data_IF_740552230494
#
_entry.id   IF_740552230494
#
_cell.length_a   1.000
_cell.length_b   1.000
_cell.length_c   1.000
_cell.angle_alpha   90.00
_cell.angle_beta   90.00
_cell.angle_gamma   90.00
#
_symmetry.space_group_name_H-M   'P 1'
#
loop_
_entity.id
_entity.type
_entity.pdbx_description
1 polymer ?
#
# COMPACT_ATOMS: atom_id res chain seq x y z
N UNK A 1 -22.93 -59.31 -26.32
CA UNK A 1 -23.17 -58.39 -25.17
C UNK A 1 -21.93 -57.47 -25.41
N UNK A 2 -22.39 -55.85 -25.67
CA UNK A 2 -21.69 -54.76 -25.91
C UNK A 2 -21.32 -54.23 -24.18
N UNK A 3 -20.55 -54.22 -23.70
CA UNK A 3 -19.77 -53.52 -22.86
C UNK A 3 -19.37 -52.14 -23.19
N UNK A 4 -20.25 -51.09 -23.32
CA UNK A 4 -19.94 -49.79 -23.14
C UNK A 4 -19.15 -49.37 -22.16
N UNK A 5 -18.09 -48.26 -22.59
CA UNK A 5 -17.15 -47.59 -21.90
C UNK A 5 -17.83 -46.17 -21.38
N UNK A 6 -17.48 -45.81 -19.67
CA UNK A 6 -18.52 -44.77 -19.80
C UNK A 6 -17.09 -43.55 -18.86
N UNK A 7 -16.09 -43.82 -19.50
CA UNK A 7 -15.51 -42.52 -19.54
C UNK A 7 -15.24 -41.25 -20.50
N UNK A 8 -16.22 -41.38 -21.42
CA UNK A 8 -16.00 -39.97 -21.91
C UNK A 8 -16.29 -38.24 -20.89
N UNK A 9 -15.56 -38.20 -20.13
CA UNK A 9 -15.76 -36.44 -19.99
C UNK A 9 -15.47 -35.47 -21.02
N UNK A 10 -16.72 -34.97 -21.32
CA UNK A 10 -16.89 -33.90 -22.48
C UNK A 10 -15.83 -32.40 -21.70
N UNK A 11 -14.55 -32.54 -21.83
CA UNK A 11 -13.73 -31.15 -21.61
C UNK A 11 -14.70 -29.88 -22.50
N UNK A 12 -15.20 -29.09 -21.91
CA UNK A 12 -15.48 -27.59 -22.76
C UNK A 12 -14.10 -27.30 -22.68
N UNK A 13 -13.47 -26.67 -23.73
CA UNK A 13 -12.26 -26.36 -23.94
C UNK A 13 -12.79 -24.66 -23.27
N UNK A 14 -11.51 -24.62 -22.33
CA UNK A 14 -11.71 -23.16 -21.47
C UNK A 14 -11.83 -21.82 -22.24
N UNK A 15 -11.29 -22.01 -23.50
CA UNK A 15 -11.61 -20.68 -24.57
C UNK A 15 -12.80 -20.38 -24.87
N UNK A 16 -13.39 -21.97 -25.02
CA UNK A 16 -15.38 -21.54 -24.77
C UNK A 16 -15.95 -20.57 -24.01
N UNK A 17 -15.84 -21.05 -22.81
CA UNK A 17 -16.05 -19.99 -21.75
C UNK A 17 -15.73 -18.59 -21.56
N UNK A 18 -14.77 -18.26 -21.85
CA UNK A 18 -14.19 -16.92 -22.07
C UNK A 18 -14.89 -16.25 -23.35
N UNK A 19 -15.29 -16.83 -24.69
CA UNK A 19 -15.70 -16.31 -25.51
C UNK A 19 -17.26 -16.09 -25.21
N UNK A 20 -17.70 -16.91 -24.35
CA UNK A 20 -19.51 -16.93 -24.29
C UNK A 20 -19.50 -15.72 -22.85
N UNK A 21 -18.62 -15.66 -21.83
CA UNK A 21 -18.73 -14.57 -21.45
C UNK A 21 -18.09 -13.22 -22.28
N UNK A 22 -17.77 -12.92 -23.44
CA UNK A 22 -17.13 -11.92 -23.72
C UNK A 22 -18.52 -11.39 -24.85
N UNK A 23 -19.14 -12.11 -25.02
CA UNK A 23 -20.49 -11.79 -26.37
C UNK A 23 -21.99 -11.15 -25.28
N UNK A 24 -21.78 -11.08 -23.77
CA UNK A 24 -22.81 -10.63 -23.28
C UNK A 24 -22.57 -8.98 -22.69
N UNK A 25 -21.79 -8.64 -23.20
CA UNK A 25 -21.05 -7.24 -22.75
C UNK A 25 -21.60 -6.21 -23.68
N UNK A 26 -22.90 -5.85 -23.59
CA UNK A 26 -23.78 -4.72 -23.21
C UNK A 26 -22.64 -3.69 -23.04
N UNK A 27 -22.11 -2.70 -24.25
CA UNK A 27 -21.24 -1.67 -23.86
C UNK A 27 -21.43 -0.97 -22.02
N UNK A 28 -20.47 -1.40 -21.34
CA UNK A 28 -21.00 -0.61 -19.63
C UNK A 28 -20.97 0.44 -20.13
N UNK A 29 -22.25 0.83 -19.82
CA UNK A 29 -22.42 2.67 -19.77
C UNK A 29 -21.68 2.98 -18.69
N UNK A 30 -21.02 4.37 -19.49
CA UNK A 30 -20.28 4.87 -18.59
C UNK A 30 -21.20 5.77 -17.48
N UNK A 31 -20.58 5.71 -16.35
CA UNK A 31 -21.18 6.24 -14.99
C UNK A 31 -20.81 7.40 -15.33
N UNK A 32 -20.18 7.74 -15.92
CA UNK A 32 -19.90 9.77 -15.93
C UNK A 32 -19.94 10.04 -17.36
N UNK A 33 -21.54 10.53 -17.76
CA UNK A 33 -21.50 11.25 -18.67
C UNK A 33 -20.02 11.97 -19.24
N UNK A 34 -20.79 12.05 -20.70
CA UNK A 34 -20.03 12.64 -21.64
C UNK A 34 -19.61 14.37 -21.43
N UNK A 35 -20.72 14.82 -20.79
CA UNK A 35 -20.73 16.18 -20.54
C UNK A 35 -20.29 16.81 -19.22
N UNK A 36 -19.90 15.30 -17.88
CA UNK A 36 -19.00 15.28 -17.05
C UNK A 36 -17.65 15.43 -17.14
N UNK A 37 -17.58 14.24 -17.86
CA UNK A 37 -16.26 14.12 -18.51
C UNK A 37 -15.38 14.98 -19.16
N UNK A 38 -16.25 16.17 -20.62
CA UNK A 38 -15.55 17.26 -20.62
C UNK A 38 -15.44 17.96 -19.14
N UNK A 39 -16.20 18.22 -18.90
CA UNK A 39 -15.88 19.48 -17.68
C UNK A 39 -14.77 18.90 -16.55
N UNK A 40 -14.44 17.19 -16.27
CA UNK A 40 -13.30 17.32 -15.78
C UNK A 40 -12.06 17.76 -16.15
N UNK A 41 -12.27 17.24 -18.04
CA UNK A 41 -10.65 17.53 -18.57
C UNK A 41 -10.41 19.21 -18.60
N UNK A 42 -11.66 20.37 -18.52
CA UNK A 42 -11.99 21.50 -19.00
C UNK A 42 -11.33 22.41 -17.43
N UNK A 43 -11.49 21.55 -16.17
CA UNK A 43 -11.05 21.78 -14.71
C UNK A 43 -9.63 21.10 -14.97
N UNK A 44 -8.75 20.38 -15.04
CA UNK A 44 -7.52 20.30 -15.33
C UNK A 44 -7.04 20.80 -16.04
N UNK A 45 -7.41 21.31 -16.79
CA UNK A 45 -6.66 21.89 -17.98
C UNK A 45 -6.18 23.56 -17.16
N UNK A 46 -7.36 24.08 -16.59
CA UNK A 46 -7.74 25.36 -15.69
C UNK A 46 -6.79 24.99 -14.42
N UNK A 47 -7.03 23.95 -13.81
CA UNK A 47 -5.79 23.57 -12.41
C UNK A 47 -4.63 23.03 -12.32
N UNK A 48 -4.15 22.79 -13.94
CA UNK A 48 -2.89 21.99 -14.01
C UNK A 48 -1.49 22.65 -12.86
N UNK A 49 -1.16 23.76 -13.78
CA UNK A 49 -0.39 24.60 -13.22
C UNK A 49 -0.14 24.78 -12.02
N UNK A 50 -1.33 24.99 -11.11
CA UNK A 50 -1.87 25.44 -9.66
C UNK A 50 -1.35 24.04 -9.11
N UNK A 51 -2.25 22.68 -9.28
CA UNK A 51 -1.15 21.36 -8.78
C UNK A 51 0.06 21.28 -8.94
N UNK A 52 0.44 21.37 -10.01
CA UNK A 52 1.89 21.32 -10.13
C UNK A 52 2.89 22.00 -9.55
N UNK A 53 3.00 23.56 -8.74
CA UNK A 53 3.43 24.08 -8.01
C UNK A 53 3.00 23.69 -6.83
N UNK A 54 2.29 23.49 -6.09
CA UNK A 54 1.65 22.41 -5.31
C UNK A 54 2.68 21.21 -4.58
N UNK A 55 2.92 20.64 -6.00
CA UNK A 55 3.57 19.45 -5.76
C UNK A 55 5.12 20.01 -5.48
N UNK A 56 5.65 20.88 -6.44
CA UNK A 56 6.88 21.51 -6.09
C UNK A 56 7.31 22.38 -4.64
N UNK A 57 6.27 22.71 -3.87
CA UNK A 57 6.28 23.38 -2.88
C UNK A 57 6.39 22.26 -2.21
N UNK A 58 5.98 21.15 -1.68
CA UNK A 58 5.77 20.08 -0.94
C UNK A 58 7.38 19.06 -0.99
N UNK A 59 7.57 19.04 -2.55
CA UNK A 59 8.98 18.64 -2.96
C UNK A 59 9.77 19.44 -2.16
N UNK A 60 10.25 20.89 -2.05
CA UNK A 60 10.89 21.83 -1.77
C UNK A 60 10.99 21.71 -0.17
N UNK A 61 9.41 21.51 0.33
CA UNK A 61 9.33 21.20 2.01
C UNK A 61 9.59 20.00 2.65
N UNK A 62 10.25 19.09 1.97
CA UNK A 62 9.80 17.78 2.84
C UNK A 62 9.73 17.55 4.31
N UNK A 63 9.16 16.45 4.84
CA UNK A 63 8.65 16.61 6.31
C UNK A 63 8.59 14.82 6.47
N UNK A 64 9.08 14.39 7.65
CA UNK A 64 9.28 12.78 8.18
C UNK A 64 8.15 12.49 8.65
N UNK A 65 7.58 11.44 8.59
CA UNK A 65 6.67 10.99 9.02
C UNK A 65 6.25 11.40 10.38
N UNK A 66 4.81 11.67 10.73
CA UNK A 66 4.63 12.62 12.27
C UNK A 66 4.96 13.66 12.47
N UNK A 67 5.70 14.93 11.37
CA UNK A 67 5.91 15.69 11.33
C UNK A 67 5.67 16.82 10.23
N UNK A 68 4.45 16.01 9.25
CA UNK A 68 4.48 17.06 8.26
C UNK A 68 3.35 18.20 8.54
N UNK A 69 3.81 19.19 9.41
CA UNK A 69 2.99 20.05 9.89
C UNK A 69 2.55 21.37 8.43
N UNK A 70 3.76 21.81 7.66
CA UNK A 70 3.83 22.43 6.98
C UNK A 70 2.90 22.02 5.59
N UNK A 71 2.94 20.48 5.52
CA UNK A 71 2.03 20.37 4.04
C UNK A 71 1.28 19.92 4.56
N UNK A 72 0.34 19.53 5.99
CA UNK A 72 -0.57 19.53 6.51
C UNK A 72 -1.37 20.70 6.51
N UNK A 73 -1.11 21.96 6.66
CA UNK A 73 -1.20 23.24 6.86
C UNK A 73 -1.60 23.66 5.48
N UNK A 74 -0.78 23.00 4.67
CA UNK A 74 -0.89 23.35 3.16
C UNK A 74 -2.14 23.15 2.32
N UNK A 75 -2.10 21.55 2.79
CA UNK A 75 -3.39 20.81 2.53
C UNK A 75 -4.85 21.41 2.97
N UNK A 76 -4.82 21.78 4.20
CA UNK A 76 -5.59 22.36 4.61
C UNK A 76 -6.36 23.29 4.52
N UNK A 77 -5.50 24.54 4.20
CA UNK A 77 -5.66 25.77 3.82
C UNK A 77 -6.19 25.47 2.06
N UNK A 78 -5.72 24.71 1.23
CA UNK A 78 -6.45 24.58 0.04
C UNK A 78 -7.71 24.19 0.04
N UNK A 79 -7.82 23.25 1.00
CA UNK A 79 -9.48 22.38 1.09
C UNK A 79 -10.22 23.44 2.17
N UNK A 80 -10.11 24.52 3.01
CA UNK A 80 -11.21 25.21 3.34
C UNK A 80 -11.09 26.60 2.15
N UNK A 81 -10.77 26.40 1.21
CA UNK A 81 -10.85 27.35 0.15
C UNK A 81 -12.33 27.01 -1.22
N UNK A 82 -12.25 25.25 -0.66
CA UNK A 82 -13.18 24.48 -1.12
C UNK A 82 -14.44 24.10 -0.68
N UNK A 83 -14.62 24.91 0.63
CA UNK A 83 -16.04 25.01 1.25
C UNK A 83 -16.29 23.29 1.84
N UNK A 84 -15.29 22.62 1.92
CA UNK A 84 -15.27 20.86 2.58
C UNK A 84 -15.69 20.94 4.43
N UNK A 85 -15.82 20.35 4.79
CA UNK A 85 -16.10 19.60 5.99
C UNK A 85 -14.53 19.61 6.39
N UNK A 86 -13.65 19.81 7.38
CA UNK A 86 -12.51 19.57 7.86
C UNK A 86 -12.06 19.51 8.89
N UNK A 87 -11.67 17.69 9.00
CA UNK A 87 -10.54 17.63 10.64
C UNK A 87 -9.15 17.81 10.48
N UNK A 88 -8.83 18.18 11.12
CA UNK A 88 -7.26 18.72 11.21
C UNK A 88 -6.72 17.52 11.86
N UNK A 89 -5.75 17.38 11.93
CA UNK A 89 -4.58 16.70 13.63
C UNK A 89 -5.39 15.15 13.20
N UNK A 90 -5.62 14.66 12.56
CA UNK A 90 -5.98 12.91 12.82
C UNK A 90 -4.91 12.05 12.37
N UNK A 91 -4.61 11.20 13.38
CA UNK A 91 -3.18 11.13 13.41
C UNK A 91 -1.86 11.53 13.38
N UNK A 92 -2.38 12.70 14.07
CA UNK A 92 -1.24 14.17 14.82
C UNK A 92 -1.38 15.09 13.27
N UNK A 93 -1.13 14.53 12.18
CA UNK A 93 -0.59 15.81 11.39
C UNK A 93 -1.51 15.56 9.95
N UNK A 94 -2.33 14.37 9.98
CA UNK A 94 -2.91 13.96 9.10
C UNK A 94 -4.69 14.98 8.67
N UNK A 95 -4.92 15.09 7.52
CA UNK A 95 -6.31 15.81 7.17
C UNK A 95 -7.52 14.91 6.88
N UNK A 96 -8.49 15.28 6.88
CA UNK A 96 -9.63 14.38 6.41
C UNK A 96 -10.84 15.44 6.01
N UNK A 97 -10.88 15.11 4.74
CA UNK A 97 -12.13 16.62 4.23
C UNK A 97 -13.17 15.82 3.71
N UNK A 98 -14.66 16.01 3.69
CA UNK A 98 -15.63 15.77 3.27
C UNK A 98 -16.05 16.57 2.69
N UNK A 99 -16.75 16.03 1.41
CA UNK A 99 -17.52 16.63 0.46
C UNK A 99 -18.43 16.10 0.38
N UNK A 100 -19.74 16.88 0.32
CA UNK A 100 -21.00 16.67 0.55
C UNK A 100 -21.55 16.75 -0.66
N UNK A 101 -21.57 15.69 -1.56
CA UNK A 101 -22.75 15.71 -2.92
C UNK A 101 -24.19 16.33 -2.82
N UNK A 102 -24.74 16.71 -3.84
CA UNK A 102 -26.15 17.65 -3.87
C UNK A 102 -27.63 16.61 -3.51
N UNK A 103 -26.80 15.40 -4.25
CA UNK A 103 -27.76 14.27 -3.82
C UNK A 103 -27.51 13.23 -3.28
N UNK A 104 -28.72 12.84 -2.62
CA UNK A 104 -28.03 11.46 -2.01
C UNK A 104 -27.38 10.24 -2.11
N UNK A 105 -26.78 9.74 -1.70
CA UNK A 105 -25.94 8.57 -1.74
C UNK A 105 -25.02 7.73 -0.92
N UNK A 106 -24.48 6.90 -1.25
CA UNK A 106 -23.24 6.70 -0.33
C UNK A 106 -22.01 7.69 -0.22
N UNK A 107 -21.04 7.32 0.77
CA UNK A 107 -19.78 7.79 0.92
C UNK A 107 -18.75 6.69 0.14
N UNK A 108 -17.69 7.26 -0.39
CA UNK A 108 -16.59 6.62 -1.01
C UNK A 108 -15.33 7.93 -0.34
N UNK A 109 -14.30 6.88 -0.02
CA UNK A 109 -13.20 7.63 0.59
C UNK A 109 -11.81 7.49 -0.51
N UNK A 110 -11.12 8.64 -0.68
CA UNK A 110 -10.19 8.38 -1.33
C UNK A 110 -8.91 8.82 -0.83
N UNK A 111 -7.39 7.87 -0.66
CA UNK A 111 -6.12 8.14 0.24
C UNK A 111 -5.13 8.88 -0.77
N UNK A 112 -4.40 9.64 0.10
CA UNK A 112 -3.30 9.80 -0.04
C UNK A 112 -1.98 10.59 0.92
N UNK A 113 -0.60 9.92 1.06
CA UNK A 113 0.10 10.12 1.93
C UNK A 113 0.97 11.26 1.63
N UNK A 114 1.98 11.64 2.67
CA UNK A 114 2.15 13.51 3.00
C UNK A 114 3.94 13.38 3.48
N UNK A 115 4.32 12.46 3.90
CA UNK A 115 5.66 11.78 4.50
C UNK A 115 6.43 11.92 3.80
N UNK A 116 7.91 12.19 3.89
CA UNK A 116 8.61 12.06 3.36
C UNK A 116 10.27 11.15 3.85
N UNK A 117 10.89 10.65 3.34
CA UNK A 117 12.47 9.67 3.67
C UNK A 117 13.23 10.13 3.94
N UNK A 118 14.19 10.09 5.05
CA UNK A 118 15.51 10.28 5.72
C UNK A 118 16.46 10.28 4.40
N UNK A 119 16.62 10.97 3.25
CA UNK A 119 17.12 10.37 2.05
C UNK A 119 17.65 11.86 1.43
N UNK A 120 19.04 11.98 1.36
CA UNK A 120 19.63 13.28 0.83
C UNK A 120 19.57 13.20 -0.65
N UNK A 121 18.73 14.43 -1.13
CA UNK A 121 18.50 14.25 -3.08
C UNK A 121 19.51 14.96 -3.32
N UNK A 122 19.96 14.34 -4.54
CA UNK A 122 20.98 14.24 -5.11
C UNK A 122 20.51 14.70 -7.19
N UNK A 123 19.39 14.99 -7.19
CA UNK A 123 18.49 15.13 -8.24
C UNK A 123 18.88 16.71 -9.45
N UNK A 124 19.84 17.23 -8.56
CA UNK A 124 19.86 18.55 -8.72
C UNK A 124 18.69 19.58 -9.58
N UNK A 125 17.37 19.11 -9.22
CA UNK A 125 16.36 19.55 -9.56
C UNK A 125 16.17 21.39 -9.46
N UNK A 126 15.72 22.39 -9.98
CA UNK A 126 15.52 23.60 -9.28
C UNK A 126 14.73 23.59 -8.25
N UNK A 127 13.63 23.06 -8.24
CA UNK A 127 12.64 22.94 -6.51
C UNK A 127 13.54 21.46 -5.76
N UNK A 128 14.63 21.46 -5.93
CA UNK A 128 15.01 20.06 -5.07
C UNK A 128 14.60 20.20 -3.15
N UNK A 129 14.73 19.61 -2.73
CA UNK A 129 14.08 19.83 -1.48
C UNK A 129 15.41 20.40 -0.45
N UNK A 130 14.86 21.19 0.10
CA UNK A 130 15.49 22.31 0.87
C UNK A 130 16.18 22.16 2.56
N UNK A 131 15.67 20.66 2.39
CA UNK A 131 15.89 19.92 4.04
C UNK A 131 16.87 19.19 3.97
N UNK A 132 18.12 19.50 4.15
CA UNK A 132 19.19 18.70 3.99
C UNK A 132 18.50 17.19 5.16
N UNK A 133 19.19 16.34 3.78
CA UNK A 133 18.74 14.70 4.02
C UNK A 133 17.76 14.00 4.50
N UNK A 134 16.45 15.04 3.65
CA UNK A 134 15.42 14.61 3.53
C UNK A 134 14.53 14.99 2.33
N UNK A 135 13.89 14.12 1.47
CA UNK A 135 13.43 14.14 0.24
C UNK A 135 12.24 13.25 0.04
N UNK A 136 11.39 13.72 -0.78
CA UNK A 136 10.23 12.93 -1.20
C UNK A 136 10.57 11.68 -2.37
N UNK A 137 11.17 10.78 -1.94
CA UNK A 137 11.73 9.69 -2.32
C UNK A 137 10.60 8.39 -2.74
N UNK A 138 10.04 8.70 -2.54
CA UNK A 138 8.61 7.83 -2.81
C UNK A 138 7.46 8.39 -3.72
N UNK A 139 7.22 9.55 -3.81
CA UNK A 139 6.20 10.07 -4.78
C UNK A 139 4.76 10.58 -4.12
N UNK A 140 4.96 11.12 -2.71
CA UNK A 140 4.22 11.06 -1.86
C UNK A 140 3.61 12.51 -2.25
N UNK A 141 4.24 13.35 -2.47
CA UNK A 141 4.26 14.66 -3.23
C UNK A 141 3.66 14.82 -4.02
N UNK A 142 3.59 14.02 -5.38
CA UNK A 142 2.97 13.54 -6.34
C UNK A 142 1.54 13.17 -5.85
N UNK A 143 1.11 11.99 -5.01
CA UNK A 143 0.09 11.57 -4.37
C UNK A 143 -0.62 12.43 -3.90
N UNK A 144 -0.01 13.27 -2.51
CA UNK A 144 -0.85 14.90 -1.96
C UNK A 144 -1.37 15.88 -2.93
N UNK A 145 -0.42 15.85 -4.10
CA UNK A 145 -1.05 16.90 -5.28
C UNK A 145 -2.25 16.33 -6.37
N UNK A 146 -1.94 14.95 -6.47
CA UNK A 146 -3.04 15.07 -7.26
C UNK A 146 -4.39 14.69 -6.25
N UNK A 147 -4.35 14.51 -5.01
CA UNK A 147 -5.40 14.42 -4.45
C UNK A 147 -6.04 15.60 -4.18
N UNK A 148 -5.69 16.82 -3.74
CA UNK A 148 -5.71 18.21 -3.86
C UNK A 148 -6.25 18.68 -5.51
N UNK A 149 -5.73 18.41 -6.35
CA UNK A 149 -6.19 18.15 -7.80
C UNK A 149 -7.53 17.79 -7.99
N UNK A 150 -7.73 16.53 -7.22
CA UNK A 150 -9.15 15.71 -7.35
C UNK A 150 -10.48 16.49 -6.96
N UNK A 151 -9.53 16.96 -5.39
CA UNK A 151 -10.30 17.68 -4.56
C UNK A 151 -11.06 18.89 -4.90
N UNK A 152 -10.12 19.66 -5.73
CA UNK A 152 -10.45 20.86 -6.53
C UNK A 152 -11.49 20.80 -7.47
N UNK A 153 -11.00 19.59 -8.19
CA UNK A 153 -12.31 18.98 -9.34
C UNK A 153 -13.79 19.14 -8.77
N UNK A 154 -13.67 17.92 -8.50
CA UNK A 154 -14.87 17.16 -7.37
C UNK A 154 -15.92 18.23 -6.55
N UNK A 155 -15.05 19.35 -6.04
CA UNK A 155 -15.82 20.48 -5.52
C UNK A 155 -16.67 21.32 -6.57
N UNK A 156 -16.04 21.43 -7.74
CA UNK A 156 -16.65 22.06 -8.55
C UNK A 156 -17.93 21.26 -9.70
N UNK A 157 -18.04 19.90 -9.15
CA UNK A 157 -19.22 18.87 -9.71
C UNK A 157 -19.83 18.52 -8.68
N UNK A 158 -20.05 19.34 -7.45
CA UNK A 158 -20.24 19.02 -6.26
C UNK A 158 -22.15 18.68 -6.27
N UNK A 159 -22.92 19.99 -7.56
CA UNK A 159 -24.46 19.52 -7.95
C UNK A 159 -24.46 18.18 -8.88
N UNK A 160 -23.33 17.98 -9.32
CA UNK A 160 -23.46 16.23 -9.92
C UNK A 160 -22.85 15.31 -9.02
N UNK A 161 -22.70 15.59 -8.28
CA UNK A 161 -22.28 13.97 -7.09
C UNK A 161 -23.38 13.70 -6.00
N UNK A 162 -23.68 12.34 -6.75
CA UNK A 162 -24.30 11.27 -5.45
C UNK A 162 -23.83 10.81 -4.57
N UNK A 163 -24.26 11.39 -3.39
CA UNK A 163 -23.51 10.73 -2.10
C UNK A 163 -22.10 11.84 -1.66
N UNK A 164 -20.96 11.13 -0.94
CA UNK A 164 -20.07 11.58 -0.47
C UNK A 164 -18.94 11.38 -0.79
N UNK A 165 -17.68 12.40 -0.92
CA UNK A 165 -16.36 11.82 -0.84
C UNK A 165 -15.53 12.30 0.41
N UNK A 166 -14.84 11.41 1.08
CA UNK A 166 -13.67 11.74 1.53
C UNK A 166 -12.80 11.48 1.74
N UNK A 167 -12.05 12.76 1.43
CA UNK A 167 -10.12 12.81 1.54
C UNK A 167 -9.78 13.13 2.30
N UNK A 168 -8.93 11.52 2.25
CA UNK A 168 -7.74 11.63 3.64
C UNK A 168 -6.32 11.60 3.28
N UNK A 169 -5.83 12.70 3.76
CA UNK A 169 -4.42 13.15 3.64
C UNK A 169 -3.74 12.90 5.07
N UNK A 170 -2.83 11.27 4.54
CA UNK A 170 -2.21 10.48 5.43
C UNK A 170 -0.89 10.87 6.16
N UNK A 171 -0.56 10.69 7.39
CA UNK A 171 0.57 11.20 7.70
C UNK A 171 1.45 9.80 7.72
N UNK A 172 2.83 9.80 7.77
CA UNK A 172 3.72 8.28 8.77
C UNK A 172 3.36 6.84 7.57
N UNK A 173 3.14 7.09 6.36
CA UNK A 173 3.40 6.27 5.51
C UNK A 173 4.68 5.25 5.83
N UNK A 174 5.58 5.63 5.94
CA UNK A 174 6.94 5.52 5.76
C UNK A 174 7.41 4.56 7.20
N UNK A 175 6.39 4.68 8.27
CA UNK A 175 6.54 4.35 9.73
C UNK A 175 6.54 6.18 10.56
N UNK A 176 5.75 5.36 11.58
CA UNK A 176 6.46 6.81 12.79
C UNK A 176 7.12 6.83 13.00
N UNK A 177 7.96 7.85 14.07
CA UNK A 177 9.02 7.98 14.83
C UNK A 177 9.15 6.71 15.68
N UNK A 178 10.20 6.20 16.32
CA UNK A 178 10.19 5.02 17.52
C UNK A 178 9.34 5.43 18.48
N UNK A 179 8.90 4.40 18.91
CA UNK A 179 7.88 5.34 20.36
C UNK A 179 6.39 5.53 19.93
N UNK A 180 6.00 6.13 18.73
CA UNK A 180 5.13 6.97 18.43
C UNK A 180 3.92 6.19 17.93
N UNK A 181 2.98 6.19 17.76
CA UNK A 181 1.99 5.65 16.75
C UNK A 181 1.71 6.25 15.64
N UNK A 182 0.98 6.25 14.39
CA UNK A 182 0.91 7.04 13.10
C UNK A 182 0.55 6.15 12.48
N UNK A 183 0.44 7.02 10.76
CA UNK A 183 0.03 6.58 9.92
C UNK A 183 -1.55 6.39 9.79
N UNK A 184 -1.77 4.64 8.68
CA UNK A 184 -2.98 4.79 8.36
C UNK A 184 -3.74 3.78 9.89
N UNK A 185 -2.96 3.34 10.58
CA UNK A 185 -3.53 2.61 11.50
C UNK A 185 -4.37 2.94 12.56
N UNK A 186 -2.97 4.21 13.03
CA UNK A 186 -3.80 5.93 13.76
C UNK A 186 -5.08 6.42 13.30
N UNK A 187 -5.12 6.62 12.04
CA UNK A 187 -6.04 7.00 10.94
C UNK A 187 -7.10 6.44 11.24
N UNK A 188 -7.54 5.27 10.89
CA UNK A 188 -8.26 3.85 11.35
C UNK A 188 -8.80 4.46 12.70
N UNK A 189 -7.98 4.23 13.59
CA UNK A 189 -8.28 4.24 15.20
C UNK A 189 -9.25 5.71 15.48
N UNK A 190 -8.55 6.64 15.20
CA UNK A 190 -9.08 8.00 15.01
C UNK A 190 -11.10 8.37 14.31
N UNK A 191 -11.23 7.06 13.56
CA UNK A 191 -12.37 7.16 12.67
C UNK A 191 -12.38 8.19 11.45
N UNK A 192 -11.45 7.95 11.06
CA UNK A 192 -10.85 8.57 9.44
C UNK A 192 -12.04 8.05 7.95
N UNK A 193 -13.32 6.94 8.93
CA UNK A 193 -14.17 6.09 7.96
C UNK A 193 -14.95 5.92 8.33
N UNK A 194 -15.54 6.74 9.32
CA UNK A 194 -16.71 6.62 10.42
C UNK A 194 -17.91 7.55 9.80
N UNK A 195 -17.50 8.80 9.56
CA UNK A 195 -18.18 10.08 9.66
C UNK A 195 -18.06 11.10 8.95
N UNK A 196 -18.96 10.66 7.41
CA UNK A 196 -20.26 9.25 7.48
C UNK A 196 -19.43 7.98 7.19
N UNK A 197 -19.95 6.84 7.48
CA UNK A 197 -19.22 5.68 7.26
C UNK A 197 -19.23 5.38 5.41
N UNK A 198 -17.67 4.91 5.38
CA UNK A 198 -17.13 4.49 3.85
C UNK A 198 -17.65 3.50 3.66
N UNK A 199 -18.23 3.53 2.53
CA UNK A 199 -18.35 2.14 1.59
C UNK A 199 -17.67 1.63 0.96
N UNK A 200 -16.24 2.15 0.35
CA UNK A 200 -15.33 2.15 -0.59
C UNK A 200 -14.20 2.62 -0.28
N UNK A 201 -12.63 2.44 -0.41
CA UNK A 201 -11.70 3.47 -0.46
C UNK A 201 -10.70 3.89 -1.32
N UNK A 202 -10.17 4.62 -1.85
CA UNK A 202 -9.14 4.61 -3.17
C UNK A 202 -8.01 5.05 -2.83
N UNK A 203 -6.68 4.28 -3.47
CA UNK A 203 -5.75 5.07 -3.42
C UNK A 203 -4.75 4.83 -4.46
N UNK A 204 -3.71 5.42 -5.02
CA UNK A 204 -2.72 5.08 -6.37
C UNK A 204 -1.32 5.11 -4.93
N UNK A 205 -0.51 5.11 -5.76
CA UNK A 205 1.28 5.55 -5.99
C UNK A 205 1.64 4.84 -6.52
N UNK A 206 2.56 5.90 -7.10
CA UNK A 206 3.12 6.15 -8.40
C UNK A 206 4.43 5.11 -8.21
N UNK A 207 4.66 4.85 -9.37
CA UNK A 207 5.48 3.37 -9.78
C UNK A 207 6.77 3.73 -10.59
N UNK A 208 7.55 3.27 -11.30
CA UNK A 208 8.62 3.46 -11.79
C UNK A 208 8.15 2.69 -13.89
N UNK A 209 7.07 2.62 -13.39
CA UNK A 209 6.93 2.45 -15.05
C UNK A 209 6.19 3.67 -15.92
N UNK A 210 6.00 3.91 -17.31
CA UNK A 210 5.88 4.75 -17.71
C UNK A 210 4.83 5.43 -17.63
N UNK A 211 4.54 6.94 -17.69
CA UNK A 211 3.72 7.96 -17.46
C UNK A 211 2.58 7.27 -18.33
N UNK A 212 1.57 7.44 -18.20
CA UNK A 212 0.23 7.10 -18.83
C UNK A 212 0.17 5.28 -18.87
N UNK A 213 0.67 4.71 -18.19
CA UNK A 213 0.65 3.25 -17.75
C UNK A 213 -0.09 2.99 -16.69
N UNK A 214 -0.97 2.18 -16.08
CA UNK A 214 -1.40 1.77 -14.66
C UNK A 214 -1.13 0.57 -14.20
N UNK A 215 -0.93 -0.33 -12.99
CA UNK A 215 -0.44 -1.45 -13.19
C UNK A 215 -2.25 -1.66 -11.84
N UNK A 216 -2.32 -2.88 -11.42
CA UNK A 216 -3.48 -3.08 -10.57
C UNK A 216 -3.14 -4.70 -10.91
N UNK A 217 -4.20 -5.52 -9.63
CA UNK A 217 -4.84 -6.18 -9.63
C UNK A 217 -5.44 -6.56 -8.22
N UNK A 218 -6.92 -7.97 -8.52
CA UNK A 218 -7.44 -7.94 -7.65
C UNK A 218 -6.80 -8.97 -6.66
N UNK A 219 -7.07 -8.64 -5.21
CA UNK A 219 -6.75 -9.64 -4.60
C UNK A 219 -5.28 -9.09 -3.68
N UNK A 220 -4.59 -9.91 -3.34
CA UNK A 220 -3.05 -9.28 -2.80
C UNK A 220 -1.94 -8.34 -3.78
N UNK A 221 -2.44 -7.24 -3.37
CA UNK A 221 -0.99 -5.83 -4.16
C UNK A 221 0.66 -5.95 -3.44
N UNK A 222 0.29 -6.31 -2.17
CA UNK A 222 1.80 -6.14 -1.26
C UNK A 222 1.56 -7.42 -0.27
N UNK A 223 2.70 -7.18 -0.07
CA UNK A 223 3.05 -8.00 1.02
C UNK A 223 2.74 -7.28 2.79
N UNK A 224 2.76 -8.53 3.56
CA UNK A 224 3.09 -7.48 4.92
C UNK A 224 4.66 -7.52 5.59
N UNK A 225 4.47 -6.75 6.62
CA UNK A 225 5.78 -6.35 6.84
C UNK A 225 6.18 -7.01 8.08
N UNK A 226 6.22 -7.99 8.44
CA UNK A 226 6.49 -7.77 10.40
C UNK A 226 8.35 -7.96 10.91
N UNK A 227 8.56 -7.73 12.21
CA UNK A 227 9.62 -7.98 12.83
C UNK A 227 9.84 -9.33 13.72
N UNK A 228 10.93 -9.57 14.01
CA UNK A 228 10.99 -10.77 14.80
C UNK A 228 12.25 -10.01 15.35
N UNK A 229 12.80 -10.56 16.87
CA UNK A 229 13.75 -10.73 17.69
C UNK A 229 14.30 -12.01 17.89
N UNK A 230 15.34 -12.63 18.04
CA UNK A 230 15.49 -13.90 18.94
C UNK A 230 16.64 -13.86 19.27
N UNK A 231 16.74 -14.14 21.40
CA UNK A 231 17.58 -13.71 21.38
C UNK A 231 18.19 -15.58 22.44
N UNK A 232 19.37 -15.74 22.15
CA UNK A 232 19.27 -17.29 22.41
C UNK A 232 20.50 -17.03 23.70
N UNK A 233 20.32 -17.55 25.19
CA UNK A 233 20.92 -17.80 26.38
C UNK A 233 21.70 -18.89 26.78
N UNK A 234 22.59 -18.92 26.57
CA UNK A 234 23.46 -19.73 26.57
C UNK A 234 23.92 -19.96 28.22
N UNK A 235 25.67 -20.56 28.45
CA UNK A 235 26.35 -20.41 29.42
C UNK A 235 27.84 -20.06 29.27
N UNK A 236 28.45 -19.21 29.41
CA UNK A 236 29.77 -18.71 29.48
C UNK A 236 31.02 -19.89 29.82
N UNK A 237 31.61 -20.01 28.86
CA UNK A 237 32.60 -20.99 29.45
C UNK A 237 34.09 -21.09 28.97
N UNK A 238 35.47 -21.42 29.33
CA UNK A 238 36.22 -21.17 28.48
C UNK A 238 36.42 -21.80 26.84
N UNK A 239 37.02 -21.28 26.18
CA UNK A 239 36.45 -21.72 24.56
C UNK A 239 37.58 -22.81 24.31
N UNK A 240 38.74 -23.06 25.02
CA UNK A 240 38.87 -24.86 25.34
C UNK A 240 38.35 -25.78 25.89
N UNK A 241 37.10 -25.43 26.70
CA UNK A 241 36.38 -26.18 27.42
C UNK A 241 34.74 -26.31 27.35
N UNK A 242 34.72 -26.09 26.04
CA UNK A 242 33.19 -25.97 25.73
C UNK A 242 32.39 -26.73 26.52
N UNK A 243 32.44 -27.88 26.76
CA UNK A 243 31.53 -29.14 27.57
C UNK A 243 31.65 -28.50 28.94
N UNK A 244 31.97 -27.51 29.32
CA UNK A 244 31.13 -26.47 30.43
C UNK A 244 30.44 -25.76 30.49
N UNK A 245 30.52 -25.32 29.55
CA UNK A 245 29.54 -24.37 29.23
C UNK A 245 28.45 -24.82 27.81
N UNK A 246 27.30 -23.31 27.75
CA UNK A 246 26.50 -23.61 26.45
C UNK A 246 26.59 -22.82 25.83
N UNK A 247 27.01 -22.97 24.22
CA UNK A 247 27.65 -22.10 22.95
C UNK A 247 26.40 -21.45 22.29
N UNK A 248 26.44 -20.31 22.64
CA UNK A 248 25.15 -19.47 22.06
C UNK A 248 25.39 -19.45 20.84
N UNK A 249 26.15 -19.41 20.28
CA UNK A 249 26.88 -19.00 18.86
C UNK A 249 26.24 -20.18 17.99
N UNK A 250 26.60 -21.17 18.55
CA UNK A 250 26.58 -22.46 17.79
C UNK A 250 25.01 -22.74 17.15
N UNK A 251 24.32 -23.06 18.68
CA UNK A 251 22.59 -22.76 18.64
C UNK A 251 22.41 -22.09 17.59
N UNK A 252 22.55 -20.46 17.29
CA UNK A 252 22.18 -19.23 17.13
C UNK A 252 22.34 -19.75 15.67
N UNK A 253 23.56 -20.20 15.07
CA UNK A 253 24.05 -20.80 13.85
C UNK A 253 22.76 -21.97 13.17
N UNK A 254 22.57 -22.68 14.28
CA UNK A 254 21.73 -23.78 13.48
C UNK A 254 20.24 -23.54 13.81
N UNK A 255 19.84 -22.34 14.80
CA UNK A 255 18.81 -21.75 14.81
C UNK A 255 18.46 -20.76 12.51
N UNK A 256 19.66 -20.51 12.67
CA UNK A 256 19.51 -19.87 11.61
C UNK A 256 19.37 -20.88 10.02
N UNK A 257 19.88 -22.10 10.21
CA UNK A 257 19.68 -22.85 9.39
C UNK A 257 18.47 -23.70 9.42
N UNK A 258 17.84 -23.87 10.32
CA UNK A 258 16.48 -24.15 10.53
C UNK A 258 15.56 -23.30 10.16
N UNK A 259 15.13 -21.93 10.55
CA UNK A 259 14.43 -20.95 10.21
C UNK A 259 14.42 -21.17 8.78
N UNK A 260 15.19 -21.43 7.67
CA UNK A 260 14.92 -21.41 6.75
C UNK A 260 13.90 -22.50 6.13
N UNK A 261 13.70 -23.53 6.70
CA UNK A 261 12.80 -24.69 6.47
C UNK A 261 10.71 -23.96 6.67
N UNK A 262 11.07 -23.27 7.01
CA UNK A 262 9.58 -22.51 7.78
C UNK A 262 9.10 -22.37 6.05
N UNK A 263 9.63 -21.37 5.51
CA UNK A 263 9.80 -21.03 3.96
C UNK A 263 9.37 -22.49 3.03
N UNK A 264 10.42 -23.11 3.43
CA UNK A 264 11.13 -24.48 2.14
C UNK A 264 10.16 -25.35 2.42
N UNK A 265 9.44 -25.98 3.52
CA UNK A 265 8.69 -26.75 3.80
C UNK A 265 7.75 -26.69 4.29
N UNK A 266 7.19 -25.62 5.14
CA UNK A 266 6.04 -25.56 5.73
C UNK A 266 5.05 -24.55 4.82
N UNK A 267 5.83 -23.72 3.87
CA UNK A 267 4.49 -23.07 3.25
C UNK A 267 4.34 -22.89 1.61
N UNK A 268 2.90 -23.12 1.43
CA UNK A 268 2.70 -23.41 -0.21
C UNK A 268 3.52 -22.67 -0.65
N UNK A 269 4.57 -23.84 -2.18
CA UNK A 269 5.22 -22.94 -3.30
C UNK A 269 4.95 -22.08 -4.05
N UNK A 270 3.49 -22.04 -3.80
CA UNK A 270 2.82 -20.78 -4.88
C UNK A 270 2.23 -19.20 -3.64
N UNK A 271 2.37 -19.56 -2.51
CA UNK A 271 2.22 -18.37 -1.73
C UNK A 271 3.40 -17.78 -0.92
N UNK A 272 4.19 -16.94 -1.71
CA UNK A 272 4.70 -16.38 -1.45
C UNK A 272 5.66 -15.73 -0.22
N UNK A 273 6.44 -16.17 0.28
CA UNK A 273 7.14 -15.81 1.63
C UNK A 273 8.61 -15.49 2.09
N UNK A 274 8.96 -15.06 2.83
CA UNK A 274 10.06 -14.80 2.96
C UNK A 274 10.51 -14.68 4.89
N UNK A 275 11.11 -15.05 5.33
CA UNK A 275 11.86 -15.14 6.67
C UNK A 275 13.20 -14.85 6.54
N UNK A 276 14.03 -13.63 7.19
CA UNK A 276 15.03 -13.22 6.29
C UNK A 276 15.42 -12.53 7.98
N UNK A 277 16.73 -13.33 7.94
CA UNK A 277 17.69 -12.91 9.41
C UNK A 277 18.60 -11.04 8.78
N UNK A 278 18.16 -10.48 9.22
CA UNK A 278 19.26 -9.43 8.82
C UNK A 278 20.61 -8.74 10.20
N UNK A 279 20.23 -9.16 11.20
CA UNK A 279 21.56 -9.17 11.81
C UNK A 279 21.40 -10.44 13.09
N UNK A 280 23.14 -10.21 13.21
CA UNK A 280 23.36 -11.65 14.26
C UNK A 280 24.70 -11.30 14.98
N UNK A 281 24.33 -10.78 16.53
CA UNK A 281 25.04 -9.88 17.19
C UNK A 281 25.33 -10.75 19.02
N UNK A 282 26.38 -11.21 18.62
CA UNK A 282 26.69 -12.28 19.97
C UNK A 282 28.41 -12.37 20.59
N UNK A 283 28.54 -12.82 21.47
CA UNK A 283 30.17 -13.37 22.04
C UNK A 283 30.84 -11.95 22.26
N UNK A 284 32.21 -11.87 23.16
CA UNK A 284 33.10 -11.14 23.28
C UNK A 284 34.35 -11.18 22.98
N UNK A 285 34.90 -11.94 22.91
CA UNK A 285 36.23 -13.11 22.74
C UNK A 285 36.68 -14.25 22.22
N UNK A 286 37.64 -14.29 21.30
CA UNK A 286 37.68 -15.59 20.72
C UNK A 286 38.06 -16.76 21.22
N UNK A 287 38.50 -16.66 22.89
CA UNK A 287 38.35 -17.52 24.30
C UNK A 287 37.27 -17.49 24.81
N UNK A 288 36.24 -17.62 24.43
CA UNK A 288 35.34 -17.32 25.46
C UNK A 288 33.90 -18.36 24.83
N UNK A 289 33.47 -18.96 25.06
CA UNK A 289 31.86 -19.38 24.81
C UNK A 289 31.09 -18.18 25.23
N UNK A 290 30.28 -18.03 23.85
CA UNK A 290 29.16 -16.71 23.77
C UNK A 290 27.82 -17.48 25.19
N UNK A 291 27.43 -16.67 25.99
CA UNK A 291 26.46 -16.78 26.41
C UNK A 291 24.92 -16.17 25.74
N UNK A 292 25.10 -15.22 25.30
CA UNK A 292 24.24 -14.43 24.63
C UNK A 292 24.55 -14.06 23.12
N UNK A 293 23.75 -14.54 22.30
CA UNK A 293 23.30 -14.13 20.82
C UNK A 293 21.93 -13.83 21.09
N UNK A 294 21.63 -12.74 19.81
CA UNK A 294 20.86 -11.75 19.45
C UNK A 294 20.48 -12.09 17.98
N UNK A 295 19.74 -12.51 17.13
CA UNK A 295 19.24 -12.32 16.14
C UNK A 295 17.99 -11.64 15.66
N UNK A 296 18.06 -10.87 14.69
CA UNK A 296 17.12 -10.09 14.25
C UNK A 296 16.91 -9.72 12.85
N UNK A 297 15.54 -9.83 12.57
CA UNK A 297 15.04 -10.20 10.96
C UNK A 297 13.57 -9.98 10.74
N UNK A 298 13.20 -9.89 9.83
CA UNK A 298 11.70 -10.02 8.89
C UNK A 298 10.95 -10.82 8.23
N UNK A 299 9.74 -11.03 8.53
CA UNK A 299 9.06 -11.78 8.09
C UNK A 299 8.07 -11.28 6.97
N UNK A 300 8.18 -11.54 5.47
CA UNK A 300 7.23 -11.26 4.67
C UNK A 300 6.33 -11.63 3.87
N UNK A 301 4.71 -11.85 4.20
CA UNK A 301 4.05 -12.68 3.37
C UNK A 301 3.22 -11.91 2.59
N UNK A 302 2.73 -12.71 1.58
CA UNK A 302 0.65 -12.21 0.61
C UNK A 302 0.03 -12.18 1.76
N UNK A 303 -0.37 -13.65 2.28
CA UNK A 303 -1.84 -14.44 2.67
C UNK A 303 -1.89 -14.25 4.12
N UNK A 304 -2.91 -13.59 4.89
CA UNK A 304 -3.18 -14.02 6.17
C UNK A 304 -3.10 -15.28 6.67
N UNK A 305 -3.30 -16.21 5.91
CA UNK A 305 -3.07 -17.84 6.15
C UNK A 305 -1.41 -17.86 7.02
N UNK A 306 -0.77 -17.41 6.20
CA UNK A 306 0.80 -17.44 6.29
C UNK A 306 1.31 -16.33 7.30
N UNK A 307 0.61 -15.70 7.28
CA UNK A 307 1.00 -14.68 8.74
C UNK A 307 0.66 -15.03 9.79
N UNK A 308 -0.22 -15.96 9.90
CA UNK A 308 -0.44 -16.41 10.87
C UNK A 308 -0.16 -17.46 11.28
N UNK A 309 0.32 -18.70 10.59
CA UNK A 309 1.37 -19.33 10.60
C UNK A 309 2.82 -19.53 11.00
N UNK A 310 3.50 -18.63 10.52
CA UNK A 310 4.65 -18.53 10.34
C UNK A 310 5.45 -18.43 11.51
N UNK A 311 4.91 -17.18 12.85
CA UNK A 311 5.73 -16.85 13.86
C UNK A 311 5.23 -18.38 14.98
N UNK A 312 4.32 -19.18 14.83
CA UNK A 312 4.00 -20.45 16.31
C UNK A 312 5.56 -21.05 15.16
N UNK A 313 5.35 -21.50 14.20
CA UNK A 313 6.44 -22.46 14.01
C UNK A 313 7.85 -21.98 13.60
N UNK A 314 8.32 -20.76 13.91
CA UNK A 314 9.76 -20.24 13.66
C UNK A 314 9.71 -20.49 15.43
N UNK A 315 8.98 -19.73 16.19
CA UNK A 315 9.35 -20.31 17.96
C UNK A 315 9.16 -21.64 18.26
N UNK A 316 8.50 -22.84 17.43
CA UNK A 316 8.21 -23.71 17.98
C UNK A 316 9.75 -24.28 17.45
N UNK A 317 10.48 -24.02 16.51
CA UNK A 317 12.25 -24.28 15.77
C UNK A 317 13.09 -24.36 17.05
N UNK A 318 12.76 -23.11 17.71
CA UNK A 318 13.87 -22.28 18.50
C UNK A 318 13.86 -22.56 19.66
N UNK A 319 12.72 -22.93 20.08
CA UNK A 319 12.57 -23.36 21.39
C UNK A 319 12.92 -25.02 21.49
N UNK A 320 12.63 -26.27 19.86
CA UNK A 320 13.26 -26.97 20.08
C UNK A 320 14.65 -27.08 19.79
N UNK A 321 15.47 -26.07 19.51
CA UNK A 321 16.67 -26.44 19.39
C UNK A 321 17.45 -25.95 20.48
N UNK A 322 16.92 -24.46 21.45
CA UNK A 322 17.10 -24.80 22.49
C UNK A 322 17.47 -25.85 23.97
N UNK A 323 16.26 -26.26 24.07
CA UNK A 323 15.73 -27.13 24.75
C UNK A 323 16.79 -28.10 24.62
N UNK A 324 16.85 -29.05 23.41
CA UNK A 324 17.71 -30.01 23.03
C UNK A 324 19.35 -29.94 23.52
N UNK A 325 19.87 -28.12 24.01
CA UNK A 325 21.04 -28.27 24.47
C UNK A 325 21.55 -27.42 26.00
N UNK A 326 19.92 -27.37 26.11
CA UNK A 326 19.95 -26.90 27.57
C UNK A 326 19.53 -25.39 27.65
N UNK A 327 19.72 -24.55 26.89
CA UNK A 327 19.65 -23.33 26.45
C UNK A 327 18.58 -22.60 26.84
N UNK A 328 18.49 -21.58 27.13
CA UNK A 328 17.47 -20.38 27.26
C UNK A 328 16.97 -19.75 26.15
N UNK A 329 15.97 -19.16 25.67
CA UNK A 329 15.69 -17.83 24.72
C UNK A 329 14.59 -16.98 24.66
N UNK A 330 14.24 -15.93 24.41
CA UNK A 330 13.59 -15.38 24.27
C UNK A 330 13.14 -15.16 23.06
N UNK A 331 11.74 -14.75 22.54
CA UNK A 331 10.71 -14.69 21.20
C UNK A 331 10.24 -13.80 21.11
N UNK A 332 10.46 -12.95 20.06
CA UNK A 332 9.88 -11.47 20.33
C UNK A 332 9.49 -11.01 18.78
N UNK A 333 7.77 -11.08 18.66
CA UNK A 333 7.43 -10.91 17.14
C UNK A 333 6.54 -9.49 17.26
N UNK A 334 7.08 -8.75 16.29
CA UNK A 334 6.02 -7.60 16.45
C UNK A 334 5.31 -7.36 15.03
N UNK A 335 4.32 -7.74 14.89
CA UNK A 335 3.51 -7.51 13.49
C UNK A 335 3.41 -6.13 13.38
N UNK A 336 4.03 -5.54 12.08
CA UNK A 336 3.68 -4.63 11.54
C UNK A 336 2.79 -4.38 10.52
N UNK A 337 2.98 -3.55 9.53
CA UNK A 337 1.87 -3.37 8.33
C UNK A 337 1.21 -4.83 7.92
N UNK A 338 -0.27 -5.35 7.72
CA UNK A 338 -0.62 -6.47 7.24
C UNK A 338 -0.61 -6.04 5.49
N UNK A 339 -0.96 -6.77 4.50
CA UNK A 339 -0.91 -7.17 3.26
C UNK A 339 -1.82 -6.09 2.65
N UNK A 340 -1.73 -5.13 1.58
CA UNK A 340 -2.94 -4.40 1.08
C UNK A 340 -3.92 -5.58 -0.34
N UNK A 341 -4.87 -5.91 0.04
CA UNK A 341 -5.96 -6.49 -0.42
C UNK A 341 -6.92 -5.93 -1.11
N UNK A 342 -6.68 -5.83 -2.82
CA UNK A 342 -7.90 -4.87 -3.43
C UNK A 342 -9.40 -5.90 -3.31
N UNK A 343 -10.23 -5.31 -2.78
CA UNK A 343 -11.55 -6.08 -2.87
C UNK A 343 -11.68 -6.62 -4.17
N UNK A 344 -11.92 -8.15 -4.86
CA UNK A 344 -11.47 -8.55 -6.31
C UNK A 344 -12.90 -8.22 -7.04
N UNK A 345 -14.39 -7.77 -6.21
CA UNK A 345 -15.78 -7.05 -6.51
C UNK A 345 -15.39 -5.85 -7.27
N UNK A 346 -14.61 -4.93 -6.40
CA UNK A 346 -14.63 -3.61 -6.54
C UNK A 346 -13.76 -3.52 -7.90
N UNK A 347 -12.67 -4.06 -7.87
CA UNK A 347 -11.13 -4.12 -8.95
C UNK A 347 -11.48 -4.61 -10.20
N UNK A 348 -12.62 -5.38 -10.68
CA UNK A 348 -13.51 -6.03 -11.79
C UNK A 348 -14.60 -5.05 -12.01
N UNK A 349 -15.27 -4.24 -11.39
CA UNK A 349 -16.00 -3.11 -11.38
C UNK A 349 -15.55 -2.05 -11.65
N UNK A 350 -13.78 -1.66 -11.29
CA UNK A 350 -13.26 -0.25 -12.02
C UNK A 350 -12.23 -0.32 -12.70
N UNK A 351 -12.11 -1.43 -13.13
CA UNK A 351 -10.93 -2.02 -14.38
C UNK A 351 -11.99 -1.34 -15.65
N UNK A 352 -13.14 -1.58 -16.20
CA UNK A 352 -13.07 -0.72 -17.63
C UNK A 352 -13.50 0.89 -17.01
N UNK A 353 -13.10 1.73 -16.38
CA UNK A 353 -13.16 2.63 -16.20
C UNK A 353 -11.84 2.87 -16.71
N UNK A 354 -10.87 2.13 -15.76
CA UNK A 354 -9.38 2.62 -16.55
C UNK A 354 -9.32 2.52 -17.58
N UNK A 355 -9.26 1.79 -18.17
CA UNK A 355 -9.09 0.45 -19.49
C UNK A 355 -9.97 1.37 -20.70
N UNK A 356 -11.15 2.60 -20.25
CA UNK A 356 -11.89 3.46 -20.83
C UNK A 356 -10.95 4.80 -21.13
N UNK A 357 -10.67 5.08 -19.65
CA UNK A 357 -9.82 6.54 -19.93
C UNK A 357 -8.28 6.63 -20.72
N UNK A 358 -7.60 4.96 -20.55
CA UNK A 358 -6.11 5.35 -20.78
C UNK A 358 -5.96 4.13 -22.23
N UNK A 359 -6.93 3.56 -22.39
CA UNK A 359 -6.79 2.18 -23.61
C UNK A 359 -6.06 1.10 -22.73
N UNK A 360 -6.72 -0.22 -23.78
CA UNK A 360 -6.30 -1.43 -23.16
C UNK A 360 -4.79 -1.96 -22.49
N UNK A 361 -4.32 -1.01 -23.54
CA UNK A 361 -2.54 -1.60 -23.78
C UNK A 361 -1.77 -0.83 -22.25
N UNK A 362 -2.51 0.20 -22.25
CA UNK A 362 -2.14 0.79 -20.88
C UNK A 362 -2.40 0.42 -19.40
N UNK A 363 -3.19 -0.27 -19.52
CA UNK A 363 -4.18 -1.29 -17.88
C UNK A 363 -3.38 -2.42 -17.98
N UNK A 364 -2.14 -2.22 -16.76
CA UNK A 364 -1.41 -3.50 -17.11
C UNK A 364 -1.36 -4.30 -16.02
N UNK A 365 -1.22 -5.57 -15.54
CA UNK A 365 -1.58 -6.54 -14.69
C UNK A 365 -0.71 -6.33 -13.72
N UNK A 366 -0.78 -6.33 -12.21
CA UNK A 366 0.56 -6.25 -11.08
C UNK A 366 0.25 -7.36 -10.52
N UNK A 367 1.45 -7.67 -10.66
CA UNK A 367 2.42 -8.85 -10.12
C UNK A 367 2.79 -8.81 -8.45
N UNK A 368 2.12 -9.05 -7.52
CA UNK A 368 2.22 -9.35 -5.88
C UNK A 368 3.51 -8.91 -6.11
N UNK A 369 3.47 -8.12 -5.03
CA UNK A 369 5.33 -8.39 -4.73
C UNK A 369 5.21 -7.77 -2.87
N UNK A 370 6.40 -8.24 -2.24
CA UNK A 370 6.60 -8.81 -0.62
C UNK A 370 7.10 -7.10 0.09
N UNK A 371 6.19 -6.01 -1.04
CA UNK A 371 7.18 -4.69 -0.21
C UNK A 371 5.83 -4.26 0.79
N UNK A 372 5.61 -3.12 1.77
CA UNK A 372 4.82 -3.09 2.42
C UNK A 372 3.99 -2.04 1.74
N UNK A 373 2.73 -1.90 2.85
CA UNK A 373 2.08 -0.21 2.29
C UNK A 373 1.09 -0.71 3.75
N UNK A 374 0.97 0.63 4.12
CA UNK A 374 0.18 0.74 5.24
C UNK A 374 -1.68 1.21 4.87
N UNK A 375 -1.61 1.23 3.45
CA UNK A 375 -2.80 1.68 3.37
C UNK A 375 -3.98 0.07 3.62
N UNK A 376 -3.25 -0.82 3.69
CA UNK A 376 -3.90 -2.10 4.40
C UNK A 376 -4.78 -1.96 4.99
N UNK A 377 -4.12 -1.00 6.64
CA UNK A 377 -5.44 -1.09 7.87
C UNK A 377 -6.67 -0.33 7.03
N UNK A 378 -6.84 0.63 6.13
CA UNK A 378 -8.12 0.97 5.58
C UNK A 378 -8.54 -0.22 5.16
N UNK A 379 -8.45 -0.91 3.82
CA UNK A 379 -8.52 -2.17 3.15
C UNK A 379 -9.56 -2.79 4.03
N UNK A 380 -8.70 -2.81 5.10
CA UNK A 380 -8.95 -4.27 6.42
C UNK A 380 -10.59 -3.74 7.03
N UNK A 381 -10.86 -1.93 6.73
CA UNK A 381 -11.47 -1.69 7.31
C UNK A 381 -12.95 -1.23 6.24
N UNK A 382 -13.01 -1.23 4.98
CA UNK A 382 -13.54 -1.54 3.81
C UNK A 382 -13.27 -1.76 2.45
N UNK A 383 -13.65 -2.03 1.34
CA UNK A 383 -13.69 -2.64 0.36
C UNK A 383 -12.45 -1.68 -0.28
N UNK A 384 -11.07 -2.10 -0.28
CA UNK A 384 -10.15 -1.17 -0.98
C UNK A 384 -10.07 -1.71 -2.53
N UNK A 385 -9.91 0.06 -3.43
CA UNK A 385 -8.82 -0.31 -4.76
C UNK A 385 -7.66 0.41 -4.61
N UNK A 386 -6.69 -0.44 -4.92
CA UNK A 386 -5.13 0.50 -4.44
C UNK A 386 -4.86 0.32 -5.98
N UNK A 387 -4.08 0.98 -6.84
CA UNK A 387 -3.66 0.76 -8.38
C UNK A 387 -1.94 1.77 -8.47
N UNK A 388 -1.13 1.04 -8.79
CA UNK A 388 0.18 1.79 -9.28
C UNK A 388 -0.29 3.02 -10.70
N UNK A 389 0.31 4.15 -10.67
CA UNK A 389 0.51 5.25 -11.97
C UNK A 389 2.05 5.23 -11.87
N UNK A 390 1.95 5.00 -13.37
CA UNK A 390 3.58 4.63 -13.89
C UNK A 390 3.54 6.84 -13.88
N UNK A 391 4.44 6.97 -13.41
CA UNK A 391 5.90 8.01 -13.42
C UNK A 391 7.19 8.38 -14.07
N UNK A 392 7.61 7.32 -14.37
CA UNK A 392 9.05 6.67 -15.20
C UNK A 392 8.92 8.45 -16.72
N UNK A 393 9.41 8.72 -17.38
CA UNK A 393 9.71 9.29 -18.13
C UNK A 393 11.01 8.78 -18.91
N UNK A 394 11.47 7.85 -20.03
CA UNK A 394 12.61 7.67 -20.48
C UNK A 394 12.83 8.40 -21.33
N UNK A 395 12.58 9.72 -21.60
CA UNK A 395 13.20 10.86 -22.33
C UNK A 395 14.24 11.66 -21.47
N UNK A 396 13.80 11.16 -19.69
CA UNK A 396 14.46 12.33 -18.64
C UNK A 396 15.13 11.32 -18.17
N UNK A 397 16.54 12.05 -17.73
CA UNK A 397 17.57 11.65 -16.89
C UNK A 397 17.59 10.96 -15.66
N UNK A 398 16.24 10.62 -15.07
CA UNK A 398 15.89 10.60 -14.09
C UNK A 398 14.92 9.23 -14.02
N UNK A 399 15.09 8.22 -14.78
CA UNK A 399 14.02 7.27 -14.41
C UNK A 399 14.97 6.34 -13.11
N UNK A 400 15.06 6.80 -12.13
CA UNK A 400 15.70 6.00 -10.47
C UNK A 400 14.39 5.49 -10.31
N UNK A 401 14.57 4.37 -9.49
CA UNK A 401 13.39 3.72 -8.86
C UNK A 401 13.33 4.71 -7.84
N UNK A 402 11.81 4.30 -6.84
CA UNK A 402 11.56 4.63 -5.25
C UNK A 402 12.92 4.36 -4.59
N UNK A 403 12.71 5.39 -3.48
CA UNK A 403 13.94 5.33 -2.45
C UNK A 403 15.30 5.90 -2.86
N UNK A 404 15.17 6.17 -4.25
CA UNK A 404 16.77 6.56 -4.72
C UNK A 404 17.22 8.08 -4.70
N UNK A 405 18.15 9.10 -3.85
CA UNK A 405 18.14 10.13 -3.90
C UNK A 405 18.08 11.14 -5.16
N UNK A 406 18.19 10.14 -6.50
CA UNK A 406 17.86 10.77 -7.93
C UNK A 406 16.03 10.79 -8.23
N UNK A 407 15.21 10.12 -7.25
CA UNK A 407 13.93 10.02 -7.82
C UNK A 407 13.22 11.12 -8.15
N UNK A 408 12.91 11.15 -9.65
CA UNK A 408 12.19 12.52 -9.94
C UNK A 408 11.00 11.91 -10.82
N UNK A 409 9.83 11.71 -10.35
CA UNK A 409 8.23 11.62 -11.58
C UNK A 409 8.11 12.80 -12.46
N UNK A 410 7.60 12.45 -13.80
CA UNK A 410 7.25 12.70 -14.72
C UNK A 410 5.97 13.88 -13.99
N UNK A 411 6.07 14.96 -14.24
CA UNK A 411 4.69 15.61 -13.61
C UNK A 411 3.38 15.35 -14.14
N UNK A 412 3.65 14.88 -15.83
CA UNK A 412 2.57 14.37 -16.55
C UNK A 412 1.19 13.95 -15.67
N UNK A 413 2.02 12.40 -14.83
CA UNK A 413 1.35 11.62 -14.00
C UNK A 413 0.43 12.55 -13.05
N UNK A 414 0.47 13.76 -12.92
CA UNK A 414 -0.43 14.43 -11.90
C UNK A 414 -1.78 14.75 -12.24
N UNK A 415 -1.57 15.15 -13.97
CA UNK A 415 -3.12 15.69 -14.25
C UNK A 415 -3.70 14.22 -14.46
N UNK A 416 -3.24 13.20 -14.70
CA UNK A 416 -3.69 12.16 -15.45
C UNK A 416 -4.46 11.26 -13.96
N UNK A 417 -3.33 11.12 -13.10
CA UNK A 417 -3.70 10.66 -11.68
C UNK A 417 -5.10 11.57 -11.06
N UNK A 418 -5.34 12.46 -11.22
CA UNK A 418 -6.01 13.41 -11.22
C UNK A 418 -7.58 13.15 -11.91
N UNK A 419 -7.35 12.80 -13.20
CA UNK A 419 -8.49 12.21 -14.22
C UNK A 419 -9.22 10.97 -13.77
N UNK A 420 -8.18 10.15 -13.55
CA UNK A 420 -8.24 8.75 -12.74
C UNK A 420 -8.74 9.13 -11.94
N UNK A 421 -8.44 9.28 -10.54
CA UNK A 421 -9.49 9.47 -9.65
C UNK A 421 -10.71 10.22 -9.23
N UNK A 422 -10.98 10.95 -10.27
CA UNK A 422 -12.11 11.85 -10.33
C UNK A 422 -13.28 10.80 -11.03
N UNK A 423 -12.87 9.84 -12.18
CA UNK A 423 -13.82 9.04 -13.00
C UNK A 423 -14.01 8.17 -11.89
N UNK A 424 -13.17 7.36 -11.28
CA UNK A 424 -13.18 5.99 -10.60
C UNK A 424 -14.01 6.75 -8.91
N UNK A 425 -14.31 7.32 -8.65
CA UNK A 425 -14.81 8.28 -7.59
C UNK A 425 -16.32 7.75 -8.44
N UNK A 426 -16.48 8.73 -9.12
CA UNK A 426 -17.98 8.89 -9.74
C UNK A 426 -18.36 7.39 -10.13
N UNK A 427 -17.70 6.69 -10.68
CA UNK A 427 -18.08 5.78 -11.04
C UNK A 427 -18.84 4.41 -9.47
N UNK A 428 -17.98 4.62 -8.59
CA UNK A 428 -18.17 4.40 -7.64
C UNK A 428 -19.05 4.55 -7.14
N UNK A 429 -19.39 5.71 -6.79
CA UNK A 429 -20.74 6.47 -6.29
C UNK A 429 -21.80 6.48 -7.07
N UNK A 430 -22.00 6.56 -8.83
CA UNK A 430 -22.91 6.23 -9.26
C UNK A 430 -23.40 4.17 -9.22
N UNK A 431 -22.59 3.09 -9.35
CA UNK A 431 -22.56 2.07 -9.43
C UNK A 431 -23.25 1.74 -7.79
N UNK A 432 -22.72 1.73 -7.07
CA UNK A 432 -23.18 1.33 -5.56
C UNK A 432 -24.03 1.51 -5.23
N UNK A 433 -25.04 2.84 -5.65
CA UNK A 433 -26.37 3.24 -5.89
C UNK A 433 -27.39 2.71 -6.28
N UNK A 434 -27.31 1.89 -7.23
CA UNK A 434 -28.05 1.01 -7.93
C UNK A 434 -28.33 -0.15 -7.02
N UNK A 435 -27.01 -0.88 -6.61
CA UNK A 435 -27.10 -2.18 -5.80
C UNK A 435 -27.86 -1.51 -4.73
N UNK A 436 -28.01 -0.49 -3.84
CA UNK A 436 -28.68 -0.04 -2.96
C UNK A 436 -30.10 -0.44 -3.22
N UNK A 437 -30.61 0.10 -4.32
CA UNK A 437 -32.04 -0.02 -4.75
C UNK A 437 -32.86 -0.68 -5.31
N UNK A 438 -31.63 -1.89 -5.13
CA UNK A 438 -31.88 -3.60 -5.65
C UNK A 438 -32.27 -3.86 -4.59
N UNK A 439 -31.32 -3.79 -3.28
CA UNK A 439 -31.76 -4.51 -1.91
C UNK A 439 -33.00 -4.29 -1.51
N UNK A 440 -33.60 -3.19 -1.77
CA UNK A 440 -35.12 -3.17 -0.64
C UNK A 440 -36.49 -3.35 -1.37
N UNK A 441 -35.85 -4.38 -2.41
CA UNK A 441 -37.43 -5.06 -2.84
C UNK A 441 -37.47 -6.88 -2.69
N UNK A 442 -36.66 -6.67 -1.71
CA UNK A 442 -37.37 -8.44 -1.11
C UNK A 442 -37.36 -8.37 0.39
#
# INVERSE_FOLDING_TARGET
>A
MRTGDPSARRTIPLALVLAALLASLSSPLLAVDPKTAQKIDDEIERTKSEVVKIRRFIHMNPELGNREFETARLVGSKLDTLGLEIRRGVAKTGVVALLRGAQPGITVAVRADMDALPIQEMTGLPFKSLNAGVMHACGHDVHTSILLGTAMILSSLKERIKGNVTFIFQPAEEGAPAGEEGGAALMVKEGALDNPPVSAIFALHSWPENVGEVLFAPGYITGSSDEFQITVKGRSAHGARPHEGVDAIVLAAEIVQALQTVVSRAVDPTDPAVVSIGTIQGGSRSNIIAERVTLEGTVRVLSDANRKKIPPLMESIVKGICEMHGAGYQFDYRPGYPSVYNNPELATTMAPTLVQLLGKDKVLEWKPQLIAEDFSYFAQKTPGFYFFLGVKNPALPTAAPLHSPYFNPDERAIPLGTKILCHLLLDALDQQSTVSAGASRF
#
